data_IF_348473825408
#
_entry.id   IF_348473825408
#
_cell.length_a   1.000
_cell.length_b   1.000
_cell.length_c   1.000
_cell.angle_alpha   90.00
_cell.angle_beta   90.00
_cell.angle_gamma   90.00
#
_symmetry.space_group_name_H-M   'P 1'
#
loop_
_entity.id
_entity.type
_entity.pdbx_description
1 polymer ?
#
# COMPACT_ATOMS: atom_id res chain seq x y z
N UNK A 1 -24.28 -5.32 8.82
CA UNK A 1 -23.84 -5.79 8.94
C UNK A 1 -23.17 -4.74 9.01
N UNK A 2 -23.30 -4.17 8.63
CA UNK A 2 -22.49 -3.31 8.41
C UNK A 2 -21.68 -2.99 8.81
N UNK A 3 -20.54 -3.21 9.63
CA UNK A 3 -19.26 -3.14 9.83
C UNK A 3 -18.44 -2.78 9.20
N UNK A 4 -18.75 -2.32 7.80
CA UNK A 4 -17.84 -1.64 7.14
C UNK A 4 -17.41 -0.36 7.52
N UNK A 5 -16.15 -0.39 7.51
CA UNK A 5 -16.23 0.95 7.91
C UNK A 5 -14.35 1.67 6.35
N UNK A 6 -14.14 2.70 6.46
CA UNK A 6 -13.55 2.84 5.52
C UNK A 6 -11.98 2.39 4.95
N UNK A 7 -11.73 1.82 6.65
CA UNK A 7 -10.27 0.76 6.43
C UNK A 7 -10.44 -0.17 6.27
N UNK A 8 -11.57 -0.88 6.35
CA UNK A 8 -11.77 -2.29 5.92
C UNK A 8 -12.39 -2.30 4.17
N UNK A 9 -13.34 -1.28 4.21
CA UNK A 9 -13.45 -1.31 2.45
C UNK A 9 -12.39 -1.04 1.57
N UNK A 10 -11.25 -0.38 2.21
CA UNK A 10 -10.31 -0.44 1.18
C UNK A 10 -9.29 -1.17 1.51
N UNK A 11 -9.26 -1.78 2.16
CA UNK A 11 -8.23 -3.36 2.61
C UNK A 11 -7.25 -2.24 3.09
N UNK A 12 -7.18 -0.90 4.18
CA UNK A 12 -5.53 -0.63 4.25
C UNK A 12 -4.98 -1.10 5.12
N UNK A 13 -5.30 -1.89 6.08
CA UNK A 13 -4.45 -2.82 6.58
C UNK A 13 -3.15 -3.50 5.68
N UNK A 14 -3.95 -3.90 4.54
CA UNK A 14 -2.92 -4.86 3.37
C UNK A 14 -2.33 -4.01 2.90
N UNK A 15 -2.95 -2.99 2.35
CA UNK A 15 -2.30 -2.03 1.45
C UNK A 15 -1.37 -1.14 1.98
N UNK A 16 -0.92 -0.71 3.34
CA UNK A 16 -0.46 0.18 4.08
C UNK A 16 0.66 -1.20 4.74
N UNK A 17 0.74 -1.97 4.61
CA UNK A 17 1.69 -3.20 4.98
C UNK A 17 1.99 -4.22 4.36
N UNK A 18 2.24 -3.87 2.74
CA UNK A 18 2.68 -4.76 1.66
C UNK A 18 3.55 -4.25 1.05
N UNK A 19 5.04 -3.33 1.78
CA UNK A 19 5.85 -3.19 1.88
C UNK A 19 7.03 -3.88 2.15
N UNK A 20 7.94 -4.57 1.59
CA UNK A 20 8.98 -5.62 2.08
C UNK A 20 10.29 -5.04 1.74
N UNK A 21 10.79 -3.73 2.22
CA UNK A 21 12.28 -3.35 1.91
C UNK A 21 13.17 -4.40 2.01
N UNK A 22 14.32 -4.67 1.58
CA UNK A 22 15.24 -5.50 1.66
C UNK A 22 16.52 -4.25 2.77
N UNK A 23 16.15 -3.09 3.12
CA UNK A 23 17.25 -2.44 3.81
C UNK A 23 16.47 -1.39 4.55
N UNK A 24 17.02 -0.56 5.07
CA UNK A 24 16.39 0.28 6.33
C UNK A 24 16.38 1.54 5.54
N UNK A 25 16.90 1.92 4.34
CA UNK A 25 16.80 3.13 3.80
C UNK A 25 15.71 4.05 3.56
N UNK A 26 15.34 5.03 3.99
CA UNK A 26 14.04 5.08 3.78
C UNK A 26 13.86 5.48 2.13
N UNK A 27 14.92 6.05 1.40
CA UNK A 27 14.87 5.86 -0.02
C UNK A 27 14.42 4.63 -0.57
N UNK A 28 14.79 3.42 -0.50
CA UNK A 28 14.03 2.24 -0.79
C UNK A 28 12.47 2.62 -0.62
N UNK A 29 11.86 2.47 0.56
CA UNK A 29 10.85 2.25 1.01
C UNK A 29 10.02 3.19 0.18
N UNK A 30 10.44 4.41 -0.31
CA UNK A 30 9.42 5.57 -1.18
C UNK A 30 9.43 5.10 -2.34
N UNK A 31 10.86 4.56 -2.75
CA UNK A 31 10.82 3.91 -4.16
C UNK A 31 9.54 3.11 -4.25
N UNK A 32 9.65 1.89 -3.64
CA UNK A 32 8.18 1.37 -3.79
C UNK A 32 7.17 1.45 -3.44
N UNK A 33 7.02 3.13 -2.34
CA UNK A 33 5.31 3.28 -2.39
C UNK A 33 5.15 3.56 -3.99
N UNK A 34 5.95 4.56 -4.19
CA UNK A 34 5.57 5.23 -5.81
C UNK A 34 5.47 4.50 -6.43
N UNK A 35 5.41 3.06 -6.51
CA UNK A 35 5.77 2.36 -7.97
C UNK A 35 4.65 1.25 -7.39
N UNK A 36 4.05 1.16 -6.25
CA UNK A 36 3.11 0.32 -5.75
C UNK A 36 1.96 1.05 -5.99
N UNK A 37 2.15 2.58 -6.20
CA UNK A 37 0.95 3.17 -6.57
C UNK A 37 0.73 3.28 -7.94
N UNK A 38 1.69 3.67 -8.60
CA UNK A 38 1.59 3.58 -9.82
C UNK A 38 1.01 2.43 -10.42
N UNK A 39 1.43 1.53 -9.78
CA UNK A 39 0.87 -0.30 -10.55
C UNK A 39 -0.74 0.02 -10.30
N UNK A 40 -1.20 0.69 -8.94
CA UNK A 40 -2.27 0.78 -8.82
C UNK A 40 -3.41 1.11 -9.47
N UNK A 41 -3.01 2.59 -10.03
CA UNK A 41 -3.36 3.17 -11.11
C UNK A 41 -3.92 2.48 -12.34
N UNK A 42 -2.52 1.62 -12.81
CA UNK A 42 -2.32 0.94 -14.01
C UNK A 42 -3.77 0.07 -14.00
N UNK A 43 -3.56 -0.33 -13.19
CA UNK A 43 -4.93 -1.59 -12.72
C UNK A 43 -5.86 -0.89 -13.29
N UNK A 44 -6.36 0.09 -13.44
CA UNK A 44 -7.83 0.28 -14.09
C UNK A 44 -8.14 0.99 -15.19
#
# INVERSE_FOLDING_TARGET
>A
MSDVTYSSYLDLEKILNAQHPASDAHDELLFIVIHQASELWLKL
#
